data_IF_685065390950
#
_entry.id   IF_685065390950
#
_cell.length_a   1.000
_cell.length_b   1.000
_cell.length_c   1.000
_cell.angle_alpha   90.00
_cell.angle_beta   90.00
_cell.angle_gamma   90.00
#
_symmetry.space_group_name_H-M   'P 1'
#
loop_
_entity.id
_entity.type
_entity.pdbx_description
1 polymer ?
#
# COMPACT_ATOMS: atom_id res chain seq x y z
N UNK A 1 -7.11 13.01 10.97
CA UNK A 1 -7.15 12.29 11.15
C UNK A 1 -6.06 11.14 11.15
N UNK A 2 -5.69 11.23 9.97
CA UNK A 2 -4.38 10.15 9.39
C UNK A 2 -3.11 10.01 10.46
N UNK A 3 -2.80 11.46 10.63
CA UNK A 3 -1.54 11.53 11.45
C UNK A 3 -2.04 11.37 13.00
N UNK A 4 -3.33 11.90 13.45
CA UNK A 4 -3.76 11.39 14.73
C UNK A 4 -3.79 9.74 14.52
N UNK A 5 -4.53 8.90 13.86
CA UNK A 5 -4.79 7.55 13.87
C UNK A 5 -3.64 7.19 13.73
N UNK A 6 -2.46 7.46 13.01
CA UNK A 6 -1.15 7.17 13.16
C UNK A 6 -0.13 7.03 14.31
N UNK A 7 -0.22 8.24 15.00
CA UNK A 7 0.26 8.39 16.42
C UNK A 7 -0.67 7.45 17.89
N UNK A 8 -1.91 7.39 17.76
CA UNK A 8 -2.58 6.19 17.87
C UNK A 8 -2.01 4.72 18.31
N UNK A 9 -2.17 4.37 16.72
CA UNK A 9 -1.25 3.17 15.87
C UNK A 9 -0.02 2.92 16.46
N UNK A 10 0.83 4.22 16.55
CA UNK A 10 1.85 3.86 17.24
C UNK A 10 2.40 3.40 18.66
N UNK A 11 1.28 3.48 19.20
CA UNK A 11 1.15 2.73 20.61
C UNK A 11 0.97 1.14 20.97
N UNK A 12 0.29 0.76 19.85
CA UNK A 12 0.11 -0.32 19.48
C UNK A 12 1.08 -1.37 18.40
N UNK A 13 1.64 -0.83 17.55
CA UNK A 13 2.22 -1.36 16.36
C UNK A 13 3.62 -0.26 16.25
N UNK A 14 4.78 -0.87 16.66
CA UNK A 14 6.27 -0.19 16.88
C UNK A 14 6.48 0.26 15.57
N UNK A 15 6.56 1.34 15.64
CA UNK A 15 7.51 2.38 14.58
C UNK A 15 6.28 2.61 13.46
N UNK A 16 4.90 2.98 13.62
CA UNK A 16 4.40 2.84 12.89
C UNK A 16 4.14 3.99 11.93
N UNK A 17 3.64 4.08 10.10
CA UNK A 17 4.04 4.71 9.79
C UNK A 17 3.25 4.53 8.30
N UNK A 18 2.23 5.29 8.08
CA UNK A 18 1.38 5.28 6.71
C UNK A 18 2.52 5.31 5.81
N UNK A 19 2.24 4.37 4.49
CA UNK A 19 2.61 4.32 3.05
C UNK A 19 2.08 5.28 2.05
N UNK A 20 2.28 6.10 1.73
CA UNK A 20 1.11 6.47 1.19
C UNK A 20 1.38 6.87 -0.89
N UNK A 21 0.73 6.10 -1.37
CA UNK A 21 0.59 5.87 -3.14
C UNK A 21 0.77 7.47 -3.87
N UNK A 22 1.12 7.91 -4.33
CA UNK A 22 1.04 9.31 -5.05
C UNK A 22 1.04 9.18 -6.64
N UNK A 23 -0.47 9.60 -7.21
CA UNK A 23 -0.18 10.13 -8.84
C UNK A 23 -0.69 11.36 -9.01
N UNK A 24 0.38 12.36 -9.27
CA UNK A 24 0.68 13.32 -9.38
C UNK A 24 -0.70 14.19 -10.72
N UNK A 25 -0.80 13.41 -11.94
CA UNK A 25 -1.68 13.83 -12.81
C UNK A 25 -3.07 14.64 -12.08
N UNK A 26 -4.11 13.63 -10.98
CA UNK A 26 -4.74 14.21 -9.97
C UNK A 26 -4.96 15.06 -8.63
N UNK A 27 -3.71 15.90 -8.83
CA UNK A 27 -3.80 16.49 -7.95
C UNK A 27 -4.76 17.72 -8.01
N UNK A 28 -5.45 18.27 -7.10
CA UNK A 28 -6.02 19.39 -7.12
C UNK A 28 -7.29 19.15 -8.77
N UNK A 29 -8.06 17.97 -8.44
CA UNK A 29 -8.55 17.58 -9.50
C UNK A 29 -10.15 16.63 -8.78
N UNK A 30 -10.24 17.68 -7.71
CA UNK A 30 -11.32 17.16 -6.51
C UNK A 30 -12.23 18.21 -6.51
N UNK A 31 -13.09 18.02 -4.85
CA UNK A 31 -13.71 19.59 -4.88
C UNK A 31 -12.68 20.03 -3.73
N UNK A 32 -13.05 21.53 -3.78
CA UNK A 32 -12.65 22.48 -3.00
C UNK A 32 -12.31 21.67 -1.46
N UNK A 33 -12.60 20.97 -0.77
CA UNK A 33 -12.54 20.41 0.24
C UNK A 33 -11.51 18.91 0.45
N UNK A 34 -11.42 18.58 -0.95
CA UNK A 34 -10.52 17.79 -1.30
C UNK A 34 -9.75 18.03 -1.52
N UNK A 35 -8.98 18.49 -2.19
CA UNK A 35 -8.01 19.68 -2.64
C UNK A 35 -7.24 20.64 -1.57
N UNK A 36 -8.14 20.61 -0.34
CA UNK A 36 -7.62 20.90 0.45
C UNK A 36 -7.12 20.43 1.32
N UNK A 37 -7.29 18.98 1.37
CA UNK A 37 -6.89 17.89 1.77
C UNK A 37 -5.48 17.23 1.22
N UNK A 38 -5.65 17.47 -0.28
CA UNK A 38 -4.42 17.23 -0.96
C UNK A 38 -3.19 18.01 -0.60
N UNK A 39 -3.33 19.13 -0.23
CA UNK A 39 -2.81 20.25 0.45
C UNK A 39 -2.13 19.80 1.40
N UNK A 40 -3.15 19.54 2.50
CA UNK A 40 -2.52 19.10 3.74
C UNK A 40 -2.00 17.82 3.76
N UNK A 41 -2.11 17.11 3.37
CA UNK A 41 -1.08 15.83 3.25
C UNK A 41 0.30 16.45 2.76
N UNK A 42 0.36 17.07 1.71
CA UNK A 42 2.14 18.27 1.23
C UNK A 42 2.04 18.81 2.34
N UNK A 43 1.19 19.37 3.02
CA UNK A 43 1.83 19.87 3.86
C UNK A 43 2.66 19.06 4.80
N UNK A 44 2.37 18.11 5.25
CA UNK A 44 2.41 17.13 6.09
C UNK A 44 3.55 15.73 5.72
N UNK A 45 4.52 16.44 4.42
CA UNK A 45 4.68 14.66 3.72
C UNK A 45 6.35 14.28 4.86
N UNK A 46 6.86 14.77 5.49
CA UNK A 46 8.10 14.67 6.66
C UNK A 46 7.52 13.60 7.51
N UNK A 47 6.11 13.67 7.79
CA UNK A 47 5.17 12.45 8.54
C UNK A 47 5.07 11.40 8.06
N UNK A 48 5.11 10.85 6.70
CA UNK A 48 4.25 9.75 6.29
C UNK A 48 5.59 9.12 5.33
N UNK A 49 5.24 8.00 4.37
CA UNK A 49 6.35 7.10 3.34
C UNK A 49 5.79 7.18 2.51
N UNK A 50 6.14 7.91 1.08
CA UNK A 50 5.58 7.64 -0.19
C UNK A 50 6.18 6.90 -0.98
N UNK A 51 5.24 6.35 -1.41
CA UNK A 51 5.99 5.23 -2.73
C UNK A 51 5.30 5.44 -4.48
N UNK A 52 5.97 6.36 -5.83
CA UNK A 52 5.40 6.84 -6.61
C UNK A 52 3.83 5.39 -7.13
N UNK A 53 3.11 5.80 -7.68
CA UNK A 53 1.87 5.20 -8.04
C UNK A 53 1.46 5.28 -9.47
N UNK A 54 2.01 5.45 -10.40
CA UNK A 54 2.13 6.25 -11.89
C UNK A 54 1.80 7.78 -11.76
N UNK A 55 2.10 8.55 -13.15
CA UNK A 55 1.46 9.90 -13.16
C UNK A 55 0.34 9.99 -13.09
N UNK A 56 -0.15 9.02 -14.14
CA UNK A 56 -1.90 8.85 -14.70
C UNK A 56 -2.66 7.70 -13.96
N UNK A 57 -2.04 6.72 -13.26
CA UNK A 57 -2.83 5.69 -12.59
C UNK A 57 -3.27 4.52 -13.65
N UNK A 58 -2.29 4.68 -14.95
CA UNK A 58 -2.20 3.73 -16.20
C UNK A 58 -1.84 2.57 -15.54
N UNK A 59 -2.27 1.22 -16.17
CA UNK A 59 -1.74 0.27 -15.85
C UNK A 59 -0.77 -0.04 -16.75
N UNK A 60 0.26 -0.80 -16.42
CA UNK A 60 1.67 -0.65 -16.83
C UNK A 60 1.60 -1.52 -18.19
N UNK A 61 0.98 -2.61 -18.06
CA UNK A 61 1.03 -3.71 -19.25
C UNK A 61 0.00 -2.99 -20.65
N UNK A 62 -0.52 -1.79 -20.41
CA UNK A 62 -1.10 -1.40 -21.60
C UNK A 62 0.09 -0.47 -22.21
N UNK A 63 1.30 -0.47 -21.82
CA UNK A 63 2.40 0.28 -22.74
C UNK A 63 3.20 -0.72 -22.97
N UNK A 64 2.90 -0.57 -24.72
CA UNK A 64 3.81 -1.65 -25.75
C UNK A 64 5.40 -1.14 -25.22
N UNK A 65 5.69 0.45 -25.39
CA UNK A 65 7.62 0.81 -25.16
C UNK A 65 7.82 1.33 -23.79
N UNK A 66 9.15 1.15 -23.47
CA UNK A 66 9.53 1.45 -21.94
C UNK A 66 9.12 2.75 -22.20
N UNK A 67 9.68 3.43 -23.36
CA UNK A 67 9.62 5.32 -23.43
C UNK A 67 8.84 5.88 -22.66
N UNK A 68 7.55 5.42 -22.99
CA UNK A 68 5.79 5.70 -22.80
C UNK A 68 5.91 5.59 -21.33
N UNK A 69 6.22 4.44 -21.03
CA UNK A 69 6.61 4.17 -19.39
C UNK A 69 7.49 5.59 -18.66
N UNK A 70 8.57 5.37 -18.93
CA UNK A 70 9.35 6.47 -18.46
C UNK A 70 9.22 7.67 -18.81
N UNK A 71 8.84 8.15 -19.98
CA UNK A 71 7.50 9.24 -19.88
C UNK A 71 7.09 9.98 -18.61
N UNK A 72 5.53 8.79 -18.27
CA UNK A 72 4.75 8.91 -17.22
C UNK A 72 5.31 8.75 -15.96
N UNK A 73 6.66 7.63 -15.61
CA UNK A 73 7.42 7.92 -14.42
C UNK A 73 8.59 9.27 -14.33
N UNK A 74 8.65 10.09 -15.10
CA UNK A 74 9.07 11.27 -15.17
C UNK A 74 8.46 12.69 -14.64
N UNK A 75 7.49 12.25 -15.41
CA UNK A 75 5.98 13.35 -15.06
C UNK A 75 5.48 13.30 -13.77
N UNK A 76 5.79 11.72 -12.96
CA UNK A 76 5.59 11.65 -11.72
C UNK A 76 6.62 11.96 -10.64
N UNK A 77 7.76 11.72 -10.96
CA UNK A 77 8.94 12.27 -10.15
C UNK A 77 9.29 13.84 -10.34
N UNK A 78 8.73 14.32 -11.30
CA UNK A 78 9.14 16.11 -11.32
C UNK A 78 8.06 16.62 -10.50
N UNK A 79 6.77 16.00 -10.22
CA UNK A 79 5.28 16.38 -9.34
C UNK A 79 6.08 16.45 -7.92
N UNK A 80 6.78 14.92 -7.46
CA UNK A 80 7.22 14.76 -6.55
C UNK A 80 8.54 15.53 -5.75
N UNK A 81 9.44 15.86 -6.83
CA UNK A 81 10.45 16.95 -6.66
C UNK A 81 9.87 18.38 -6.49
N UNK A 82 8.96 18.94 -6.78
CA UNK A 82 8.27 19.79 -6.67
C UNK A 82 7.66 20.42 -5.62
N UNK A 83 6.92 19.16 -5.04
CA UNK A 83 6.11 18.92 -3.85
C UNK A 83 7.02 18.49 -2.25
N UNK A 84 8.54 18.00 -3.29
CA UNK A 84 9.49 17.59 -1.64
C UNK A 84 8.79 16.81 -1.00
N UNK A 85 8.00 15.60 -2.25
CA UNK A 85 8.03 13.76 -1.64
C UNK A 85 9.41 13.31 -2.02
N UNK A 86 9.54 12.35 -0.86
CA UNK A 86 10.77 12.22 -1.14
C UNK A 86 10.77 10.74 -1.87
N UNK A 87 12.04 10.84 -3.36
CA UNK A 87 11.83 9.94 -4.04
C UNK A 87 12.88 8.80 -3.52
N UNK A 88 13.27 8.64 -2.68
CA UNK A 88 14.69 7.46 -2.64
C UNK A 88 14.14 6.28 -1.54
N UNK A 89 12.98 5.91 -1.28
CA UNK A 89 12.42 5.30 -0.94
C UNK A 89 13.02 3.41 -0.88
N UNK A 90 12.80 3.53 -2.36
CA UNK A 90 13.00 2.09 -3.01
C UNK A 90 12.08 1.60 -3.08
N UNK A 91 10.87 1.80 -2.81
CA UNK A 91 9.50 1.34 -3.36
C UNK A 91 8.58 1.81 -4.23
N UNK A 92 8.09 0.94 -4.32
CA UNK A 92 6.82 1.27 -5.82
C UNK A 92 5.95 0.32 -5.81
N UNK A 93 4.57 0.80 -6.71
CA UNK A 93 3.56 -0.22 -6.40
C UNK A 93 3.13 0.05 -7.78
N UNK A 94 2.87 -0.72 -8.78
CA UNK A 94 1.87 -0.09 -10.11
C UNK A 94 0.35 -0.49 -9.81
N UNK A 95 -0.33 0.59 -10.08
CA UNK A 95 -1.09 0.64 -10.67
C UNK A 95 -2.02 -0.85 -10.71
N UNK A 96 -3.32 -0.85 -9.97
CA UNK A 96 -4.02 -2.68 -9.94
C UNK A 96 -2.89 -3.51 -10.17
N UNK A 97 -1.90 -3.37 -9.25
CA UNK A 97 -0.41 -4.47 -9.47
C UNK A 97 -0.02 -4.58 -10.93
N UNK A 98 -0.74 -4.36 -11.72
CA UNK A 98 -0.58 -4.37 -13.14
C UNK A 98 1.10 -4.76 -13.77
N UNK A 99 1.38 -6.05 -14.55
CA UNK A 99 2.72 -6.44 -14.66
C UNK A 99 4.09 -6.32 -13.99
N UNK A 100 3.41 -6.36 -12.37
CA UNK A 100 4.11 -6.84 -11.32
C UNK A 100 4.10 -8.35 -11.52
N UNK A 101 3.01 -9.48 -11.85
CA UNK A 101 2.52 -10.28 -12.18
C UNK A 101 1.43 -10.64 -12.96
N UNK A 102 1.90 -11.62 -14.37
CA UNK A 102 2.60 -12.11 -14.71
C UNK A 102 3.41 -10.61 -15.20
N UNK A 103 4.82 -10.63 -15.21
CA UNK A 103 5.91 -9.92 -15.42
C UNK A 103 5.68 -9.36 -16.57
N UNK A 104 5.97 -7.43 -16.15
CA UNK A 104 6.20 -6.96 -17.38
C UNK A 104 7.74 -6.61 -17.14
N UNK A 105 8.04 -6.88 -18.56
CA UNK A 105 10.00 -6.36 -18.39
C UNK A 105 10.07 -5.26 -18.11
N UNK A 106 9.52 -4.46 -19.22
CA UNK A 106 9.46 -2.92 -19.53
C UNK A 106 9.27 -2.32 -17.93
N UNK A 107 8.00 -2.50 -17.16
CA UNK A 107 7.95 -2.15 -15.97
C UNK A 107 9.24 -2.13 -14.67
N UNK A 108 9.60 -3.31 -15.04
CA UNK A 108 10.78 -3.24 -13.83
C UNK A 108 12.39 -2.44 -14.12
N UNK A 109 12.56 -2.55 -15.88
CA UNK A 109 13.62 -1.64 -16.30
C UNK A 109 13.19 -0.49 -16.38
N UNK A 110 11.90 0.18 -15.94
CA UNK A 110 11.77 1.85 -16.15
C UNK A 110 11.87 2.11 -14.68
N UNK A 111 11.39 1.12 -13.59
CA UNK A 111 11.48 1.42 -12.08
C UNK A 111 12.72 1.73 -11.82
N UNK A 112 13.62 0.98 -12.52
CA UNK A 112 15.40 1.08 -12.08
C UNK A 112 15.98 2.42 -12.37
N UNK A 113 15.52 2.34 -14.04
CA UNK A 113 15.86 3.57 -14.17
C UNK A 113 15.59 5.12 -13.90
N UNK A 114 14.31 5.14 -13.37
CA UNK A 114 13.70 6.87 -13.57
C UNK A 114 13.57 6.48 -11.30
N UNK A 115 13.37 5.56 -10.65
CA UNK A 115 12.86 5.57 -9.34
C UNK A 115 14.07 5.49 -8.52
N UNK A 116 15.11 3.87 -9.15
CA UNK A 116 16.10 3.53 -8.32
C UNK A 116 15.05 2.35 -7.42
N UNK A 117 14.00 1.48 -8.18
CA UNK A 117 13.16 1.04 -7.18
C UNK A 117 14.09 -0.25 -7.01
N UNK A 118 13.72 -1.03 -5.52
CA UNK A 118 14.48 -2.43 -4.92
C UNK A 118 13.38 -2.85 -4.48
N UNK A 119 12.13 -2.59 -4.64
CA UNK A 119 11.08 -3.47 -4.15
C UNK A 119 9.99 -3.17 -4.61
N UNK A 120 8.74 -4.03 -4.30
CA UNK A 120 7.40 -3.83 -5.34
C UNK A 120 6.32 -4.48 -4.09
N UNK A 121 5.28 -4.88 -4.64
CA UNK A 121 4.54 -5.94 -4.10
C UNK A 121 3.32 -6.10 -4.91
N UNK A 122 2.49 -7.31 -4.37
CA UNK A 122 1.49 -7.33 -5.89
C UNK A 122 0.21 -8.85 -5.24
N UNK A 123 -0.60 -8.93 -5.31
CA UNK A 123 -1.41 -9.82 -5.07
C UNK A 123 -1.68 -11.15 -5.76
N UNK A 124 -0.75 -10.80 -6.38
CA UNK A 124 -1.41 -11.74 -7.71
C UNK A 124 -0.28 -13.25 -7.92
N UNK A 125 0.90 -13.00 -7.51
CA UNK A 125 1.62 -14.32 -7.64
C UNK A 125 1.48 -14.94 -6.57
N UNK A 126 1.73 -16.38 -6.79
CA UNK A 126 1.77 -16.92 -7.93
C UNK A 126 0.11 -17.00 -8.65
N UNK A 127 -0.62 -17.04 -7.45
CA UNK A 127 -2.22 -16.63 -8.19
C UNK A 127 -2.91 -15.69 -6.84
N UNK A 128 -3.93 -15.02 -7.23
CA UNK A 128 -5.15 -14.22 -6.54
C UNK A 128 -5.62 -14.79 -5.83
N UNK A 129 -6.18 -16.41 -6.05
CA UNK A 129 -6.58 -17.23 -4.93
C UNK A 129 -6.49 -18.62 -4.96
N UNK A 130 -6.35 -19.37 -3.69
CA UNK A 130 -6.16 -18.55 -2.65
C UNK A 130 -5.29 -17.80 -2.20
N UNK A 131 -5.47 -16.75 -1.35
CA UNK A 131 -4.87 -16.07 -0.64
C UNK A 131 -3.34 -16.52 -0.18
N UNK A 132 -3.82 -17.41 0.60
CA UNK A 132 -2.75 -18.45 1.62
C UNK A 132 -1.44 -18.91 0.71
N UNK A 133 -1.48 -19.20 -0.53
CA UNK A 133 -0.25 -19.41 -1.40
C UNK A 133 0.09 -18.42 -1.94
N UNK A 134 -0.41 -17.16 -1.14
CA UNK A 134 0.37 -15.84 -2.19
C UNK A 134 2.40 -15.99 -1.81
N UNK A 135 3.12 -15.59 -2.49
CA UNK A 135 4.51 -15.67 -1.66
C UNK A 135 5.34 -14.28 -2.15
N UNK A 136 6.01 -14.04 -1.97
CA UNK A 136 7.70 -13.42 -2.24
C UNK A 136 7.97 -13.68 -3.40
N UNK A 137 8.73 -12.99 -4.34
CA UNK A 137 9.24 -13.29 -5.47
C UNK A 137 10.68 -12.02 -5.72
N UNK A 138 11.94 -12.31 -6.46
CA UNK A 138 12.56 -12.13 -7.07
C UNK A 138 13.14 -11.88 -8.38
N UNK A 139 12.57 -10.58 -9.12
CA UNK A 139 12.62 -10.29 -10.17
C UNK A 139 13.40 -8.95 -10.90
N UNK A 140 14.80 -9.49 -11.47
CA UNK A 140 15.21 -8.10 -11.92
C UNK A 140 16.27 -7.68 -10.61
N UNK A 141 16.53 -8.34 -9.85
CA UNK A 141 16.84 -7.42 -8.74
C UNK A 141 16.11 -6.80 -7.86
N UNK A 142 14.61 -6.97 -8.10
CA UNK A 142 13.61 -5.78 -7.55
C UNK A 142 12.67 -7.17 -6.74
N UNK A 143 12.84 -7.09 -5.46
CA UNK A 143 12.46 -8.10 -4.04
C UNK A 143 10.83 -7.71 -4.38
N UNK A 144 9.92 -8.68 -5.00
CA UNK A 144 8.44 -8.80 -4.89
C UNK A 144 7.75 -9.20 -3.44
N UNK A 145 6.64 -8.30 -2.79
CA UNK A 145 6.25 -9.05 -1.67
C UNK A 145 5.06 -9.64 -1.77
N UNK A 146 4.42 -10.36 -1.02
CA UNK A 146 3.03 -10.58 -1.40
C UNK A 146 2.26 -10.05 -0.59
N UNK A 147 1.13 -9.33 -1.09
CA UNK A 147 0.31 -8.72 0.07
C UNK A 147 -1.23 -9.46 -0.01
N UNK A 148 -1.68 -9.16 1.45
CA UNK A 148 -2.62 -9.63 2.15
C UNK A 148 -3.75 -8.43 1.87
N UNK A 149 -4.98 -9.31 1.80
CA UNK A 149 -6.56 -8.04 1.78
C UNK A 149 -6.91 -8.42 3.06
N UNK A 150 -7.62 -6.91 2.93
CA UNK A 150 -8.07 -6.32 3.90
C UNK A 150 -9.80 -6.30 4.54
N UNK A 151 -10.31 -7.05 3.04
CA UNK A 151 -11.68 -6.61 3.05
C UNK A 151 -12.40 -5.17 2.50
N UNK A 152 -11.35 -4.50 2.57
CA UNK A 152 -11.55 -3.06 1.82
C UNK A 152 -11.47 -3.08 0.31
N UNK A 153 -12.49 -2.73 -0.15
CA UNK A 153 -12.67 -2.51 -1.66
C UNK A 153 -12.49 -1.34 -1.78
N UNK A 154 -11.95 -0.63 -3.25
CA UNK A 154 -12.28 0.94 -3.58
C UNK A 154 -13.76 1.70 -3.17
N UNK A 155 -14.55 0.61 -3.77
CA UNK A 155 -16.09 1.20 -3.51
C UNK A 155 -16.82 1.22 -2.24
N UNK A 156 -15.60 0.89 -1.60
CA UNK A 156 -16.58 0.32 -0.27
C UNK A 156 -16.30 1.35 0.46
N UNK A 157 -16.87 2.54 1.10
CA UNK A 157 -16.50 3.71 1.80
C UNK A 157 -17.54 4.45 2.19
N UNK A 158 -19.02 3.97 2.51
CA UNK A 158 -19.81 3.72 3.81
C UNK A 158 -19.87 2.12 4.78
N UNK A 159 -19.82 2.43 5.65
CA UNK A 159 -19.61 1.39 6.77
C UNK A 159 -21.00 0.65 6.46
N UNK A 160 -22.20 0.90 6.30
CA UNK A 160 -23.68 0.00 6.31
C UNK A 160 -23.77 -0.68 4.53
N UNK A 161 -22.79 -0.05 4.30
CA UNK A 161 -22.54 -0.76 2.39
C UNK A 161 -21.40 -1.71 2.94
N UNK A 162 -20.98 -1.96 3.76
CA UNK A 162 -20.22 -3.36 3.45
C UNK A 162 -20.61 -4.62 2.78
N UNK A 163 -19.83 -5.24 1.96
CA UNK A 163 -20.25 -6.28 1.52
C UNK A 163 -20.29 -7.61 2.55
N UNK A 164 -22.14 -7.55 2.72
CA UNK A 164 -22.31 -8.75 3.69
C UNK A 164 -22.63 -7.82 4.58
N UNK A 165 -22.84 -6.61 5.17
CA UNK A 165 -23.01 -5.78 5.92
C UNK A 165 -21.92 -5.37 6.97
N UNK A 166 -22.43 -4.35 8.04
CA UNK A 166 -21.15 -4.15 8.92
C UNK A 166 -21.08 -4.59 9.97
N UNK A 167 -21.47 -6.29 9.87
CA UNK A 167 -21.29 -6.98 11.26
C UNK A 167 -19.90 -7.78 10.56
N UNK A 168 -20.39 -8.42 9.37
CA UNK A 168 -18.96 -8.30 8.51
C UNK A 168 -17.50 -8.15 8.67
N UNK A 169 -18.16 -7.03 8.31
CA UNK A 169 -15.65 -6.52 8.82
C UNK A 169 -16.11 -5.80 10.27
N UNK A 170 -16.81 -5.75 11.15
CA UNK A 170 -16.26 -6.46 12.65
C UNK A 170 -16.05 -8.28 12.88
N UNK A 171 -16.79 -8.57 12.65
CA UNK A 171 -16.37 -9.95 12.16
C UNK A 171 -15.50 -10.33 11.97
N UNK A 172 -14.49 -10.06 11.01
CA UNK A 172 -13.30 -10.70 10.08
C UNK A 172 -12.14 -9.22 11.03
N UNK A 173 -12.48 -8.43 11.62
CA UNK A 173 -11.24 -7.99 12.51
C UNK A 173 -11.77 -8.47 13.79
N UNK A 174 -12.78 -8.57 14.47
CA UNK A 174 -12.88 -9.57 15.98
C UNK A 174 -12.58 -11.10 15.91
N UNK A 175 -10.98 -11.40 15.33
CA UNK A 175 -11.32 -13.00 15.07
C UNK A 175 -11.36 -13.82 13.80
N UNK A 176 -11.91 -12.78 13.15
CA UNK A 176 -12.38 -13.38 11.49
C UNK A 176 -11.02 -13.23 11.18
N UNK A 177 -11.69 -13.83 9.49
CA UNK A 177 -10.52 -14.01 8.38
C UNK A 177 -9.51 -12.31 8.90
N UNK A 178 -9.61 -11.38 8.68
CA UNK A 178 -8.23 -10.11 8.85
C UNK A 178 -7.05 -10.61 9.95
N UNK A 179 -7.89 -11.25 11.56
CA UNK A 179 -6.86 -11.31 12.73
C UNK A 179 -6.28 -12.46 12.45
N UNK A 180 -6.81 -13.58 11.48
CA UNK A 180 -6.11 -14.78 10.84
C UNK A 180 -5.20 -14.67 10.62
N UNK A 181 -5.39 -13.62 9.43
CA UNK A 181 -4.22 -12.93 8.72
C UNK A 181 -2.75 -13.06 9.49
N UNK A 182 -2.94 -11.98 10.33
CA UNK A 182 -2.54 -10.95 10.91
C UNK A 182 -1.71 -12.17 11.92
N UNK A 183 -2.27 -13.54 12.48
CA UNK A 183 -1.93 -14.20 13.18
C UNK A 183 -1.09 -15.47 12.99
N UNK A 184 -1.50 -15.41 11.32
CA UNK A 184 -0.76 -16.95 10.56
C UNK A 184 0.26 -16.33 9.63
N UNK A 185 0.54 -15.11 9.35
CA UNK A 185 1.68 -14.65 8.79
C UNK A 185 2.16 -13.64 9.26
N UNK A 186 3.86 -14.26 9.57
CA UNK A 186 4.85 -13.24 10.58
C UNK A 186 5.21 -11.65 9.49
N UNK A 187 4.89 -11.53 8.30
CA UNK A 187 4.94 -10.23 7.44
C UNK A 187 3.39 -10.07 7.12
N UNK A 188 2.79 -9.26 7.21
CA UNK A 188 1.88 -8.70 6.20
C UNK A 188 1.50 -7.22 6.02
N UNK A 189 1.31 -7.39 4.69
CA UNK A 189 0.77 -6.17 3.66
C UNK A 189 -0.03 -5.94 3.29
N UNK A 190 -1.08 -5.10 3.54
CA UNK A 190 -2.26 -4.49 3.24
C UNK A 190 -1.96 -3.45 2.73
N UNK A 191 -3.33 -3.78 1.80
CA UNK A 191 -3.65 -2.97 0.66
C UNK A 191 -4.68 -2.13 0.69
N UNK A 192 -4.98 -0.96 1.14
CA UNK A 192 -5.84 0.12 0.69
C UNK A 192 -5.92 1.13 0.05
N UNK A 193 -7.39 1.71 -0.39
CA UNK A 193 -6.78 2.67 -1.25
C UNK A 193 -7.51 4.71 -0.87
N UNK A 194 -7.09 5.60 -1.28
CA UNK A 194 -7.39 6.64 -0.67
C UNK A 194 -9.43 6.79 -0.54
N UNK A 195 -9.98 6.23 -0.97
CA UNK A 195 -11.25 6.47 -0.30
C UNK A 195 -11.91 5.30 0.77
N UNK A 196 -10.95 4.53 1.38
CA UNK A 196 -11.56 4.00 2.60
C UNK A 196 -10.44 4.89 3.39
N UNK A 197 -10.30 6.30 3.16
CA UNK A 197 -9.84 7.26 4.26
C UNK A 197 -10.60 8.88 4.20
N UNK A 198 -11.23 8.39 3.15
CA UNK A 198 -12.61 9.59 3.31
C UNK A 198 -13.63 9.31 3.73
N UNK A 199 -14.76 10.08 3.52
CA UNK A 199 -16.34 9.28 4.21
C UNK A 199 -16.39 8.98 5.99
N UNK A 200 -16.39 7.60 6.08
CA UNK A 200 -16.60 6.67 7.09
C UNK A 200 -15.26 6.40 7.80
N UNK A 201 -14.06 6.45 6.64
CA UNK A 201 -12.99 6.38 7.38
C UNK A 201 -12.79 5.24 7.84
N UNK A 202 -13.15 4.19 6.75
CA UNK A 202 -12.93 2.48 6.89
C UNK A 202 -11.89 1.55 7.02
N UNK A 203 -10.89 2.42 6.46
CA UNK A 203 -9.46 2.02 6.80
C UNK A 203 -8.66 2.33 8.15
N UNK A 204 -8.93 3.82 8.78
CA UNK A 204 -8.61 4.03 9.98
C UNK A 204 -9.56 3.11 11.05
N UNK A 205 -10.85 2.84 10.95
CA UNK A 205 -11.79 1.99 11.67
C UNK A 205 -11.14 0.73 11.82
N UNK A 206 -11.06 0.00 10.72
CA UNK A 206 -10.50 -1.21 10.75
C UNK A 206 -9.27 -1.60 11.26
N UNK A 207 -7.94 -0.63 10.77
CA UNK A 207 -6.65 -1.28 11.36
C UNK A 207 -6.82 -0.48 12.95
N UNK A 208 -7.45 0.27 13.55
CA UNK A 208 -7.32 0.32 15.05
C UNK A 208 -7.96 -0.50 15.27
N UNK A 209 -9.04 -1.01 14.97
CA UNK A 209 -10.15 -1.84 16.02
C UNK A 209 -9.19 -3.47 16.33
N UNK A 210 -8.52 -3.75 14.86
CA UNK A 210 -7.53 -5.12 15.31
C UNK A 210 -6.55 -5.00 15.50
N UNK A 211 -5.79 -3.56 15.59
CA UNK A 211 -4.51 -3.42 17.04
C UNK A 211 -5.17 -3.56 18.28
N UNK A 212 -6.12 -2.68 17.88
CA UNK A 212 -7.15 -3.12 19.41
C UNK A 212 -7.13 -4.51 19.89
N UNK A 213 -7.62 -5.18 19.11
CA UNK A 213 -7.64 -6.68 19.53
C UNK A 213 -7.09 -7.45 19.08
N UNK A 214 -5.83 -7.20 18.34
CA UNK A 214 -4.74 -8.24 18.77
C UNK A 214 -3.95 -8.00 20.34
N UNK A 215 -3.87 -6.85 20.96
CA UNK A 215 -3.70 -5.87 22.18
C UNK A 215 -4.39 -7.16 23.59
N UNK A 216 -5.39 -6.74 22.80
CA UNK A 216 -6.47 -7.23 24.41
C UNK A 216 -6.36 -8.94 24.12
N UNK A 217 -6.14 -9.43 23.32
CA UNK A 217 -6.58 -11.48 23.25
C UNK A 217 -5.48 -12.07 22.83
N UNK A 218 -4.19 -11.34 22.51
CA UNK A 218 -3.08 -11.96 22.51
C UNK A 218 -1.57 -11.59 22.90
N UNK A 219 -0.35 -12.10 22.82
CA UNK A 219 0.60 -11.38 23.20
C UNK A 219 1.42 -10.84 22.15
N UNK A 220 0.85 -10.78 20.96
CA UNK A 220 1.57 -10.53 19.63
C UNK A 220 2.36 -9.15 19.89
N UNK A 221 3.03 -9.13 19.39
CA UNK A 221 4.51 -7.72 19.46
C UNK A 221 4.14 -7.21 17.83
N UNK A 222 3.88 -6.48 17.45
CA UNK A 222 3.29 -6.40 16.20
C UNK A 222 4.33 -4.63 15.97
N UNK A 223 4.75 -4.57 14.96
CA UNK A 223 6.17 -3.60 14.01
C UNK A 223 6.19 -3.25 12.76
N UNK A 224 6.23 -2.25 12.48
CA UNK A 224 6.23 -2.13 11.51
C UNK A 224 7.68 -1.50 10.88
N UNK A 225 8.26 -2.09 9.83
CA UNK A 225 9.39 -1.45 9.10
C UNK A 225 9.68 -1.19 7.55
N UNK A 226 10.59 -0.01 7.36
CA UNK A 226 10.09 0.70 6.29
C UNK A 226 10.11 -0.55 5.29
N UNK A 227 9.82 -0.12 3.88
CA UNK A 227 9.63 -1.32 2.76
C UNK A 227 10.67 -2.18 2.09
N UNK A 228 12.25 -1.68 2.16
CA UNK A 228 13.05 -2.24 1.54
C UNK A 228 13.56 -3.20 3.14
N UNK A 229 13.21 -3.03 3.80
CA UNK A 229 14.10 -3.08 5.49
C UNK A 229 12.73 -4.84 5.55
N UNK A 230 11.48 -4.06 5.34
CA UNK A 230 10.98 -5.47 5.39
C UNK A 230 10.78 -6.33 4.24
N UNK A 231 11.25 -6.48 3.18
CA UNK A 231 11.02 -7.06 2.17
C UNK A 231 12.81 -8.36 2.15
N UNK A 232 13.85 -7.60 3.05
CA UNK A 232 14.89 -8.18 3.27
C UNK A 232 14.70 -9.15 4.28
N UNK A 233 13.83 -8.91 5.59
CA UNK A 233 13.16 -10.03 6.50
C UNK A 233 12.15 -10.89 5.78
N UNK A 234 11.43 -10.01 5.01
CA UNK A 234 10.62 -11.45 4.32
C UNK A 234 11.47 -12.32 3.61
N UNK A 235 12.28 -12.35 2.76
CA UNK A 235 13.50 -13.33 2.14
C UNK A 235 14.80 -14.09 3.20
N UNK A 236 14.42 -13.14 4.26
CA UNK A 236 15.53 -13.93 5.41
C UNK A 236 14.88 -15.11 6.11
N UNK A 237 12.84 -15.15 5.88
CA UNK A 237 12.55 -15.39 6.95
C UNK A 237 11.78 -16.64 5.32
N UNK A 238 11.67 -16.69 4.55
CA UNK A 238 11.27 -16.73 3.32
C UNK A 238 12.32 -17.31 2.09
N UNK A 239 13.62 -17.70 2.10
CA UNK A 239 14.20 -17.59 1.27
C UNK A 239 13.88 -18.43 -0.26
N UNK A 240 13.10 -19.51 -0.07
CA UNK A 240 12.58 -20.34 -1.54
C UNK A 240 11.59 -18.91 -2.18
#
# INVERSE_FOLDING_TARGET
ALLETQNLLRTQVANFTFNLGFSGKFYHTGTEEEDEGDDLLLRSVDEFWWFPHMWSHMQPHLFHNESSLVEQMILNKEFALEHGIPINMGYAVAPHHSGVYPVHIQLYEAWKKVWGIQVTSTEEYPHLKPARYRKGFIHNNIMVLPRQTCGLFTHTIFYKEYPGGPQELDKSIRGGELFLTILLNPISIFMTHLSNYGNDRLGLYTFVNLANFVQSWTNLKLQTLPPVHLAHKYFELFPE
#
